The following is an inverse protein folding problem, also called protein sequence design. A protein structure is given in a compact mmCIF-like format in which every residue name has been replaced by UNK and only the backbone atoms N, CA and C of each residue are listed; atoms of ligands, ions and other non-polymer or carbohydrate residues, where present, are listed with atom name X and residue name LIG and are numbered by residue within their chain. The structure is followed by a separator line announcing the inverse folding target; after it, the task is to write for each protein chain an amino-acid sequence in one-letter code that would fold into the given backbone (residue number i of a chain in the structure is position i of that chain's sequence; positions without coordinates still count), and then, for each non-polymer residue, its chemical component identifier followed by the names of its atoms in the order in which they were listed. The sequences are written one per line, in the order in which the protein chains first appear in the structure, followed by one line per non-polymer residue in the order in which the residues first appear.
data_IF_599957790082
#
_entry.id   IF_599957790082
#
_cell.length_a   1.000
_cell.length_b   1.000
_cell.length_c   1.000
_cell.angle_alpha   90.00
_cell.angle_beta   90.00
_cell.angle_gamma   90.00
#
_symmetry.space_group_name_H-M   'P 1'
#
loop_
_entity.id
_entity.type
_entity.pdbx_description
1 polymer ?
#
# COMPACT_ATOMS: atom_id res chain seq x y z
N UNK A 1 -23.10 -9.10 -58.45
CA UNK A 1 -23.18 -9.46 -57.26
C UNK A 1 -21.85 -9.22 -56.61
N UNK A 2 -21.87 -8.35 -55.87
CA UNK A 2 -20.32 -7.98 -54.97
C UNK A 2 -21.15 -8.36 -53.61
N UNK A 3 -19.51 -9.20 -52.95
CA UNK A 3 -19.65 -10.01 -51.90
C UNK A 3 -19.60 -8.63 -50.67
N UNK A 4 -20.48 -8.73 -49.82
CA UNK A 4 -20.55 -7.95 -48.75
C UNK A 4 -19.37 -8.55 -47.05
N UNK A 5 -18.30 -8.41 -47.65
CA UNK A 5 -17.63 -9.16 -46.21
C UNK A 5 -17.50 -8.04 -45.10
N UNK A 6 -18.20 -7.80 -44.74
CA UNK A 6 -18.43 -6.92 -43.10
C UNK A 6 -17.58 -7.79 -42.34
N UNK A 7 -15.93 -7.28 -41.90
CA UNK A 7 -14.92 -7.24 -40.99
C UNK A 7 -15.37 -6.52 -39.97
N UNK A 8 -16.10 -7.64 -38.82
CA UNK A 8 -16.44 -7.31 -37.49
C UNK A 8 -14.98 -7.03 -36.61
N UNK A 9 -14.40 -5.99 -36.79
CA UNK A 9 -13.31 -5.38 -35.65
C UNK A 9 -13.95 -5.62 -34.22
N UNK A 10 -13.59 -6.70 -33.29
CA UNK A 10 -13.64 -6.58 -32.12
C UNK A 10 -12.54 -5.63 -31.62
N UNK A 11 -12.89 -4.55 -30.72
CA UNK A 11 -12.67 -3.59 -30.08
C UNK A 11 -11.88 -4.28 -28.76
N UNK A 12 -10.86 -5.20 -28.64
CA UNK A 12 -10.29 -5.62 -27.57
C UNK A 12 -10.08 -4.47 -26.30
N UNK A 13 -10.87 -4.26 -25.43
CA UNK A 13 -10.90 -2.94 -24.43
C UNK A 13 -9.58 -3.40 -23.99
N UNK A 14 -8.27 -2.72 -24.52
CA UNK A 14 -6.74 -2.56 -23.80
C UNK A 14 -7.30 -2.05 -22.41
N UNK A 15 -7.47 -2.81 -21.40
CA UNK A 15 -6.95 -2.93 -19.97
C UNK A 15 -6.29 -1.88 -19.34
N UNK A 16 -6.22 -0.70 -18.85
CA UNK A 16 -5.97 0.34 -18.42
C UNK A 16 -4.24 -0.02 -17.72
N UNK A 17 -3.28 0.99 -18.02
CA UNK A 17 -1.94 0.64 -18.02
C UNK A 17 -1.28 0.92 -16.57
N UNK A 18 -0.39 0.76 -15.53
CA UNK A 18 0.27 0.99 -14.69
C UNK A 18 -0.32 2.02 -13.82
N UNK A 19 -0.24 3.32 -14.68
CA UNK A 19 -0.31 4.33 -13.97
C UNK A 19 -2.14 4.86 -13.32
N UNK A 20 -2.94 4.15 -14.09
CA UNK A 20 -4.43 3.99 -13.34
C UNK A 20 -4.77 3.10 -12.33
N UNK A 21 -3.94 1.82 -11.58
CA UNK A 21 -4.00 1.41 -11.01
C UNK A 21 -3.74 1.93 -9.67
N UNK A 22 -2.42 2.68 -9.59
CA UNK A 22 -1.72 3.54 -8.59
C UNK A 22 -3.05 4.48 -7.77
N UNK A 23 -3.19 5.04 -9.06
CA UNK A 23 -4.60 6.26 -8.46
C UNK A 23 -5.59 5.79 -8.07
N UNK A 24 -5.94 4.14 -8.05
CA UNK A 24 -7.12 3.48 -8.13
C UNK A 24 -6.52 3.21 -6.37
N UNK A 25 -5.48 2.46 -6.23
CA UNK A 25 -4.66 2.20 -4.87
C UNK A 25 -4.72 3.26 -3.48
N UNK A 26 -4.47 4.51 -4.04
CA UNK A 26 -4.24 5.69 -3.50
C UNK A 26 -5.86 6.19 -2.42
N UNK A 27 -6.93 5.98 -3.72
CA UNK A 27 -8.44 6.20 -3.43
C UNK A 27 -8.71 5.14 -2.30
N UNK A 28 -8.42 4.02 -2.74
CA UNK A 28 -8.81 2.74 -2.19
C UNK A 28 -7.90 3.31 -0.40
N UNK A 29 -6.93 3.36 0.25
CA UNK A 29 -6.17 3.35 1.52
C UNK A 29 -6.92 4.99 1.69
N UNK A 30 -7.22 5.79 1.04
CA UNK A 30 -7.74 7.57 1.45
C UNK A 30 -9.54 7.02 1.75
N UNK A 31 -10.02 6.37 1.23
CA UNK A 31 -10.95 5.62 1.77
C UNK A 31 -11.04 4.82 3.34
N UNK A 32 -10.49 4.01 3.47
CA UNK A 32 -10.00 3.33 4.48
C UNK A 32 -9.67 4.04 6.11
N UNK A 33 -9.03 5.12 5.15
CA UNK A 33 -8.44 6.35 6.76
C UNK A 33 -9.91 7.11 6.87
N UNK A 34 -10.44 7.43 5.62
CA UNK A 34 -11.79 8.50 5.93
C UNK A 34 -12.50 7.66 6.70
N UNK A 35 -13.45 6.26 6.52
CA UNK A 35 -14.02 5.22 7.38
C UNK A 35 -13.94 4.81 8.61
N UNK A 36 -12.43 5.55 9.00
CA UNK A 36 -11.89 5.20 10.38
C UNK A 36 -11.92 6.51 10.98
N UNK A 37 -12.20 7.35 10.49
CA UNK A 37 -12.47 8.91 11.57
C UNK A 37 -11.77 9.70 11.01
N UNK A 38 -10.72 9.60 10.33
CA UNK A 38 -9.47 10.62 9.73
C UNK A 38 -9.68 11.45 8.93
N UNK A 39 -9.53 12.67 8.64
CA UNK A 39 -9.80 13.40 7.35
C UNK A 39 -8.70 13.37 6.58
N UNK A 40 -8.91 13.76 5.37
CA UNK A 40 -7.80 13.18 4.29
C UNK A 40 -7.64 14.27 3.44
N UNK A 41 -6.28 14.66 3.22
CA UNK A 41 -5.92 15.98 2.27
C UNK A 41 -4.97 15.64 1.41
N UNK A 42 -5.89 15.50 0.11
CA UNK A 42 -4.74 15.24 -1.06
C UNK A 42 -3.83 16.30 -1.35
N UNK A 43 -2.64 16.44 -1.37
CA UNK A 43 -1.41 17.61 -1.90
C UNK A 43 -1.85 17.83 -2.91
N UNK A 44 -1.83 19.08 -3.34
CA UNK A 44 -2.09 19.92 -4.95
C UNK A 44 -1.11 19.85 -5.91
N UNK A 45 0.36 19.51 -5.05
CA UNK A 45 1.58 19.17 -6.12
C UNK A 45 1.93 18.01 -5.42
N UNK A 46 2.89 17.30 -6.25
CA UNK A 46 3.43 15.94 -6.10
C UNK A 46 4.80 16.24 -5.40
N UNK A 47 4.32 16.16 -3.86
CA UNK A 47 5.58 16.22 -2.70
C UNK A 47 6.01 15.20 -2.01
N UNK A 48 5.75 14.44 -3.17
CA UNK A 48 6.54 12.86 -2.33
C UNK A 48 5.24 11.87 -1.07
N UNK A 49 4.30 12.61 -0.95
CA UNK A 49 3.25 11.88 -0.61
C UNK A 49 2.08 11.70 -1.11
N UNK A 50 0.98 11.01 -1.19
CA UNK A 50 0.15 10.45 -1.92
C UNK A 50 -0.85 11.48 -1.29
N UNK A 51 -1.30 11.67 0.25
CA UNK A 51 -2.07 12.30 0.54
C UNK A 51 -1.66 12.66 2.33
N UNK A 52 -2.26 13.07 2.99
CA UNK A 52 -2.03 13.68 4.57
C UNK A 52 -3.18 13.29 5.24
N UNK A 53 -3.51 12.49 6.11
CA UNK A 53 -4.33 11.72 6.53
C UNK A 53 -4.04 12.78 8.48
N UNK A 54 -5.37 13.76 8.70
CA UNK A 54 -5.58 14.07 9.97
C UNK A 54 -6.17 13.51 10.94
N UNK A 55 -6.41 13.47 12.32
CA UNK A 55 -7.35 12.79 13.38
C UNK A 55 -6.86 13.39 14.69
N UNK A 56 -7.74 14.40 14.73
CA UNK A 56 -8.14 14.44 16.69
C UNK A 56 -7.83 13.77 17.26
N UNK A 57 -7.06 14.08 18.33
CA UNK A 57 -7.58 13.14 19.92
C UNK A 57 -6.96 14.44 21.24
N UNK A 58 -7.02 13.82 22.50
CA UNK A 58 -7.05 14.50 23.52
C UNK A 58 -5.86 15.44 23.89
N UNK A 59 -4.94 14.90 22.78
CA UNK A 59 -3.49 16.24 22.53
C UNK A 59 -3.42 16.80 21.44
N UNK A 60 -4.75 16.95 20.69
CA UNK A 60 -4.37 17.94 19.66
C UNK A 60 -4.61 17.15 18.41
N UNK A 61 -3.88 17.32 17.67
CA UNK A 61 -4.11 16.61 16.06
C UNK A 61 -2.92 15.68 15.60
N UNK A 62 -3.23 14.76 15.52
CA UNK A 62 -2.32 13.67 14.72
C UNK A 62 -2.30 14.10 13.13
N UNK A 63 -1.17 13.49 12.55
CA UNK A 63 -0.84 14.01 11.14
C UNK A 63 -0.12 12.78 10.75
N UNK A 64 -0.60 12.32 9.48
CA UNK A 64 0.38 10.95 9.27
C UNK A 64 0.08 11.25 7.55
N UNK A 65 1.65 11.84 7.32
CA UNK A 65 1.96 11.65 5.98
C UNK A 65 1.75 10.44 5.34
N UNK A 66 1.14 10.01 4.13
CA UNK A 66 0.97 8.61 3.30
C UNK A 66 1.31 8.45 2.04
N UNK A 67 2.36 7.15 1.89
CA UNK A 67 2.86 6.94 0.59
C UNK A 67 2.11 5.42 0.40
N UNK A 68 1.50 5.52 -0.91
CA UNK A 68 0.70 4.34 -1.08
C UNK A 68 1.83 3.85 -2.28
N UNK A 69 1.94 2.30 -2.25
CA UNK A 69 2.57 1.50 -3.41
C UNK A 69 1.61 0.21 -3.08
N UNK A 70 0.71 -0.23 -3.82
CA UNK A 70 0.04 -0.98 -4.75
C UNK A 70 0.88 -1.93 -5.17
N UNK A 71 0.40 -3.09 -4.56
CA UNK A 71 0.86 -4.47 -5.13
C UNK A 71 0.03 -5.65 -5.80
N UNK A 72 0.40 -5.82 -6.72
CA UNK A 72 -0.32 -6.76 -7.83
C UNK A 72 0.00 -7.82 -7.87
N UNK A 73 -0.25 -8.95 -8.03
CA UNK A 73 0.09 -10.06 -8.59
C UNK A 73 0.32 -9.92 -10.04
N UNK A 74 1.02 -10.92 -10.38
CA UNK A 74 1.51 -11.00 -11.86
C UNK A 74 1.20 -12.62 -12.45
N UNK A 75 -0.20 -12.71 -13.54
CA UNK A 75 -0.06 -14.15 -13.80
C UNK A 75 0.90 -15.63 -14.05
N UNK A 76 2.38 -14.66 -14.21
CA UNK A 76 3.35 -15.54 -14.73
C UNK A 76 3.96 -16.02 -12.85
N UNK A 77 3.75 -15.41 -12.14
CA UNK A 77 4.60 -15.55 -11.08
C UNK A 77 3.68 -15.24 -9.40
N UNK A 78 2.32 -15.94 -9.57
CA UNK A 78 1.49 -16.02 -8.29
C UNK A 78 2.42 -16.36 -7.01
N UNK A 79 3.23 -17.34 -7.03
CA UNK A 79 3.87 -18.13 -6.27
C UNK A 79 5.58 -16.93 -5.78
N UNK A 80 5.61 -16.45 -6.15
CA UNK A 80 7.15 -15.22 -5.53
C UNK A 80 6.38 -14.38 -4.82
N UNK A 81 7.40 -15.41 -3.56
CA UNK A 81 7.22 -14.82 -2.30
C UNK A 81 7.96 -13.26 -2.39
N UNK A 82 8.17 -12.59 -2.92
CA UNK A 82 8.99 -11.49 -2.70
C UNK A 82 8.63 -10.55 -3.32
N UNK A 83 7.33 -9.53 -3.23
CA UNK A 83 7.22 -8.59 -3.36
C UNK A 83 7.55 -6.96 -2.34
N UNK A 84 8.55 -7.32 -2.17
CA UNK A 84 9.37 -6.11 -1.36
C UNK A 84 9.91 -4.66 -1.49
N UNK A 85 9.95 -4.63 -2.86
CA UNK A 85 10.59 -3.54 -3.39
C UNK A 85 9.18 -2.31 -3.50
N UNK A 86 9.46 -0.95 -2.83
CA UNK A 86 8.59 0.06 -2.72
C UNK A 86 8.75 0.95 -3.88
N UNK A 87 9.97 0.73 -4.77
CA UNK A 87 10.88 1.61 -5.39
C UNK A 87 11.21 2.92 -5.09
N UNK A 88 10.91 4.11 -5.47
CA UNK A 88 11.60 5.01 -4.64
C UNK A 88 10.35 5.72 -4.05
N UNK A 89 11.13 6.60 -2.67
CA UNK A 89 10.52 6.86 -1.68
C UNK A 89 11.52 8.55 -1.91
N UNK A 90 10.60 9.66 -2.22
CA UNK A 90 11.38 10.82 -2.85
C UNK A 90 11.09 11.96 -1.01
N UNK A 91 9.98 11.83 -0.59
CA UNK A 91 10.24 12.46 0.74
C UNK A 91 9.95 11.01 1.72
N UNK A 92 10.12 11.32 2.90
CA UNK A 92 10.39 11.20 4.40
C UNK A 92 10.43 11.50 5.66
N UNK A 93 9.15 11.01 6.56
CA UNK A 93 9.02 11.51 7.45
C UNK A 93 9.06 11.01 8.89
N UNK A 94 9.31 11.41 9.89
CA UNK A 94 9.38 9.84 10.92
C UNK A 94 8.18 9.25 11.33
N UNK A 95 7.05 10.08 11.12
CA UNK A 95 5.99 9.61 11.06
C UNK A 95 4.87 9.20 9.99
N UNK A 96 5.72 9.31 8.54
CA UNK A 96 4.66 8.82 7.56
C UNK A 96 4.37 7.23 7.92
N UNK A 97 3.27 6.92 7.21
CA UNK A 97 2.86 5.32 7.08
C UNK A 97 3.03 5.32 5.25
N UNK A 98 3.68 3.87 5.13
CA UNK A 98 3.63 3.41 4.03
C UNK A 98 3.09 2.38 3.92
N UNK A 99 1.25 2.45 2.90
CA UNK A 99 0.69 1.93 2.65
C UNK A 99 0.75 0.90 1.65
N UNK A 100 0.89 -0.09 2.07
CA UNK A 100 0.90 -1.24 0.76
C UNK A 100 -0.43 -2.28 0.59
N UNK A 101 -1.47 -1.93 -0.08
CA UNK A 101 -2.58 -2.49 -0.60
C UNK A 101 -2.55 -3.58 -1.41
N UNK A 102 -2.80 -4.86 -1.33
CA UNK A 102 -2.84 -5.66 -2.09
C UNK A 102 -4.17 -6.34 -2.59
N UNK A 103 -3.92 -6.52 -3.72
CA UNK A 103 -5.09 -6.68 -4.52
C UNK A 103 -4.77 -8.25 -5.17
N UNK A 104 -5.76 -8.80 -5.17
CA UNK A 104 -6.57 -9.93 -6.23
C UNK A 104 -6.17 -9.48 -7.60
N UNK A 105 -5.77 -11.26 -8.62
CA UNK A 105 -5.78 -11.19 -10.02
C UNK A 105 -7.58 -10.90 -10.09
N UNK A 106 -7.65 -10.19 -11.42
CA UNK A 106 -9.07 -10.22 -11.71
C UNK A 106 -9.49 -9.37 -13.11
N UNK A 107 -10.43 -9.13 -13.61
CA UNK A 107 -10.87 -8.21 -14.78
C UNK A 107 -10.74 -6.94 -13.44
N UNK A 108 -10.97 -6.58 -12.88
CA UNK A 108 -11.07 -5.17 -11.90
C UNK A 108 -9.84 -5.81 -10.58
N UNK A 109 -9.60 -4.72 -10.36
CA UNK A 109 -8.59 -5.18 -9.11
C UNK A 109 -9.59 -4.96 -7.30
N UNK A 110 -8.98 -6.19 -7.11
CA UNK A 110 -10.26 -6.22 -6.17
C UNK A 110 -9.19 -6.05 -4.77
N UNK A 111 -9.47 -5.20 -3.89
CA UNK A 111 -8.42 -4.74 -2.59
C UNK A 111 -8.49 -6.08 -1.90
N UNK A 112 -7.66 -7.09 -1.40
CA UNK A 112 -7.63 -7.68 -0.35
C UNK A 112 -6.99 -7.65 0.95
N UNK A 113 -6.04 -6.77 1.75
CA UNK A 113 -5.15 -6.43 2.69
C UNK A 113 -4.66 -4.98 2.11
N UNK A 114 -4.25 -4.61 3.51
CA UNK A 114 -3.41 -2.97 2.90
C UNK A 114 -2.70 -3.10 4.58
N UNK A 115 -1.45 -3.65 4.30
CA UNK A 115 -0.38 -3.01 5.62
C UNK A 115 0.04 -1.73 5.42
N UNK A 116 -0.35 -1.22 6.98
CA UNK A 116 0.35 0.28 7.06
C UNK A 116 1.55 0.37 7.87
N UNK A 117 2.77 0.35 7.30
CA UNK A 117 3.69 0.14 7.85
C UNK A 117 4.64 1.46 8.02
N UNK A 118 5.53 1.34 9.41
CA UNK A 118 6.21 2.84 9.79
C UNK A 118 7.28 2.60 9.09
N UNK A 119 7.99 4.19 8.73
CA UNK A 119 9.10 4.52 8.35
C UNK A 119 10.36 3.44 8.25
N UNK A 120 10.41 3.44 10.15
CA UNK A 120 11.66 2.20 10.59
C UNK A 120 11.56 1.07 10.24
N UNK A 121 10.29 0.32 9.61
CA UNK A 121 10.35 -0.99 8.73
C UNK A 121 10.76 -1.16 7.46
N UNK A 122 11.30 0.29 6.64
CA UNK A 122 11.51 0.29 5.23
C UNK A 122 13.07 0.19 5.20
N UNK A 123 13.91 -0.42 4.36
CA UNK A 123 15.38 -0.35 4.59
C UNK A 123 15.60 0.07 2.94
N UNK A 124 16.71 0.26 3.19
CA UNK A 124 17.26 1.02 1.88
C UNK A 124 17.95 -0.05 1.04
N UNK A 125 17.92 -0.25 -0.11
CA UNK A 125 18.26 -1.01 -1.02
C UNK A 125 19.01 -0.39 -2.35
N UNK A 126 19.61 -1.30 -2.99
CA UNK A 126 20.58 -0.44 -4.03
C UNK A 126 19.68 0.13 -5.19
N UNK A 127 18.22 -0.59 -5.40
CA UNK A 127 17.05 0.00 -6.04
C UNK A 127 16.30 0.62 -6.07
N UNK A 128 16.10 1.40 -4.16
CA UNK A 128 15.39 2.23 -3.48
C UNK A 128 15.02 1.65 -2.81
N UNK A 129 13.92 1.62 -2.10
CA UNK A 129 13.64 0.85 -0.44
C UNK A 129 13.07 0.08 -0.74
N UNK A 130 12.87 -1.02 0.63
CA UNK A 130 12.26 -2.26 0.45
C UNK A 130 11.58 -2.11 1.93
N UNK A 131 10.28 -2.93 1.83
CA UNK A 131 9.35 -3.19 2.50
C UNK A 131 8.82 -4.55 2.60
N UNK A 132 8.60 -5.52 3.37
CA UNK A 132 8.35 -6.91 3.04
C UNK A 132 7.00 -7.56 4.20
N UNK A 133 5.81 -6.58 4.21
CA UNK A 133 5.31 -7.40 4.96
C UNK A 133 4.57 -8.43 4.75
N UNK A 134 4.02 -8.88 3.57
CA UNK A 134 3.65 -9.96 3.26
C UNK A 134 4.39 -10.58 1.96
N UNK A 135 4.44 -12.02 1.66
CA UNK A 135 4.21 -13.07 0.84
C UNK A 135 2.96 -13.15 -0.04
N UNK A 136 3.77 -13.66 -1.43
CA UNK A 136 2.20 -14.48 -2.48
C UNK A 136 2.52 -15.36 -2.23
N UNK A 137 0.84 -16.30 -1.67
CA UNK A 137 0.96 -17.82 -1.97
C UNK A 137 -0.61 -18.19 -2.65
N UNK A 138 -0.03 -18.54 -4.04
CA UNK A 138 -1.46 -18.91 -4.70
C UNK A 138 -1.74 -17.61 -5.29
N UNK A 139 -1.26 -16.43 -5.13
CA UNK A 139 -1.70 -14.69 -5.71
C UNK A 139 -2.25 -14.56 -4.58
N UNK A 140 -2.89 -15.24 -3.08
CA UNK A 140 -2.95 -14.76 -2.32
C UNK A 140 -2.31 -13.78 -1.09
N UNK A 141 -2.24 -12.62 -0.45
CA UNK A 141 -1.08 -12.44 0.11
C UNK A 141 -0.80 -12.72 1.63
N UNK A 142 -0.01 -13.42 2.00
CA UNK A 142 -0.05 -14.06 3.12
C UNK A 142 1.16 -12.77 4.37
N UNK A 143 0.47 -12.59 5.61
CA UNK A 143 1.23 -11.78 6.08
C UNK A 143 2.20 -12.56 7.01
N UNK A 144 3.16 -11.86 6.95
CA UNK A 144 4.64 -12.23 7.69
C UNK A 144 4.19 -11.98 9.08
N UNK A 145 4.93 -13.07 9.74
CA UNK A 145 4.53 -13.22 11.42
C UNK A 145 4.87 -12.32 12.30
N UNK A 146 5.54 -11.27 12.16
CA UNK A 146 6.22 -10.26 12.77
C UNK A 146 5.17 -8.58 12.25
N UNK A 147 4.74 -8.92 11.13
CA UNK A 147 4.23 -7.92 10.46
C UNK A 147 2.48 -7.83 10.27
N UNK A 148 1.77 -8.88 11.06
CA UNK A 148 0.21 -9.05 11.26
C UNK A 148 0.02 -8.08 11.62
N UNK A 149 0.34 -7.56 12.73
CA UNK A 149 0.01 -6.26 13.53
C UNK A 149 -0.17 -4.78 12.92
N UNK A 150 0.44 -4.58 11.71
CA UNK A 150 0.38 -3.90 10.98
C UNK A 150 -0.47 -4.05 10.01
N UNK A 151 -1.34 -4.90 9.36
CA UNK A 151 -2.42 -5.35 8.68
C UNK A 151 -3.82 -4.68 8.88
N UNK A 152 -4.96 -4.07 8.01
CA UNK A 152 -6.22 -3.97 7.80
C UNK A 152 -6.25 -3.27 9.17
N UNK A 153 -7.51 -3.57 9.64
CA UNK A 153 -7.86 -2.44 10.75
C UNK A 153 -7.15 -2.39 11.87
N UNK A 154 -5.87 -3.04 12.30
CA UNK A 154 -5.30 -2.94 13.42
C UNK A 154 -4.01 -2.22 12.86
N UNK A 155 -3.61 -2.53 11.77
CA UNK A 155 -2.21 -1.44 11.36
C UNK A 155 -2.78 0.09 11.16
N UNK A 156 -3.84 -0.27 10.62
CA UNK A 156 -4.49 0.97 10.78
C UNK A 156 -5.07 2.10 11.96
N UNK A 157 -5.13 1.12 13.41
CA UNK A 157 -5.24 1.99 14.64
C UNK A 157 -3.99 2.09 15.23
N UNK A 158 -3.04 1.42 14.55
CA UNK A 158 -1.91 1.74 15.25
C UNK A 158 -1.61 3.33 14.97
N UNK A 159 -1.88 3.79 13.38
CA UNK A 159 -1.67 4.89 13.21
C UNK A 159 -2.05 5.42 14.49
N UNK A 160 -3.18 4.96 15.18
CA UNK A 160 -4.04 6.31 16.39
C UNK A 160 -2.63 6.51 17.43
N UNK A 161 -1.71 6.22 17.36
CA UNK A 161 -0.68 5.87 18.60
C UNK A 161 0.33 6.92 18.68
N UNK A 162 0.56 7.86 18.81
CA UNK A 162 1.77 9.01 19.00
C UNK A 162 3.46 8.07 18.75
N UNK A 163 3.47 7.02 19.43
CA UNK A 163 4.47 6.49 19.31
C UNK A 163 4.93 5.11 18.48
N UNK A 164 3.85 5.10 17.67
CA UNK A 164 3.74 4.06 16.95
C UNK A 164 4.45 3.41 16.00
N UNK A 165 5.86 4.87 15.75
CA UNK A 165 6.93 4.21 15.14
C UNK A 165 8.25 3.98 15.68
N UNK A 166 7.75 4.12 17.08
CA UNK A 166 8.88 4.03 18.25
C UNK A 166 8.34 2.18 18.91
N UNK A 167 7.03 2.11 18.91
CA UNK A 167 6.92 0.77 19.49
C UNK A 167 7.18 -0.05 18.89
N UNK A 168 7.41 0.05 16.81
CA UNK A 168 7.63 -0.45 16.35
C UNK A 168 9.44 -1.26 16.70
N UNK A 169 10.35 -0.27 16.98
CA UNK A 169 11.32 0.03 17.42
C UNK A 169 11.80 -1.18 18.63
N UNK A 170 11.03 -0.63 19.91
CA UNK A 170 10.88 -1.97 21.01
C UNK A 170 10.73 -2.99 20.89
N UNK A 171 9.59 -3.46 19.78
CA UNK A 171 9.48 -4.84 19.42
C UNK A 171 10.71 -5.91 18.50
N UNK A 172 11.50 -4.94 17.97
CA UNK A 172 12.73 -5.35 17.15
C UNK A 172 13.66 -6.20 18.01
N UNK A 173 13.97 -5.08 18.95
CA UNK A 173 15.26 -5.04 20.12
C UNK A 173 14.80 -6.64 21.55
N UNK A 174 13.75 -7.04 21.08
CA UNK A 174 13.03 -7.98 21.98
C UNK A 174 13.54 -9.60 21.55
N UNK A 175 13.65 -9.71 19.95
CA UNK A 175 13.82 -11.05 19.48
C UNK A 175 15.31 -10.85 19.01
N UNK A 176 15.77 -10.13 19.45
CA UNK A 176 17.62 -9.94 18.94
C UNK A 176 18.69 -10.65 20.23
N UNK A 177 17.71 -10.75 21.38
CA UNK A 177 18.04 -11.21 22.90
C UNK A 177 17.63 -13.00 22.75
N UNK A 178 17.25 -13.75 22.16
CA UNK A 178 16.76 -14.79 22.15
C UNK A 178 17.43 -16.18 21.11
#
# INVERSE_FOLDING_TARGET
MPDDGTNGHSESSKVSGPKEFSQLAELHVAGLFAEAGWRVYFPHRDDGFDFIAARADSDGMLIRPVQVKGKYPKDDKLDKGVYGYTGKLTQMHPEMALAIPFFAIGDLPKLLHVAFMPLCMVRRHSKGWRCWPAKFIRGVPSPRGDHSKYFDHEGLRRLESRSWCHESLADELIEEDE
#
